data_IF_421195562295
#
_entry.id   IF_421195562295
#
_cell.length_a   1.000
_cell.length_b   1.000
_cell.length_c   1.000
_cell.angle_alpha   90.00
_cell.angle_beta   90.00
_cell.angle_gamma   90.00
#
_symmetry.space_group_name_H-M   'P 1'
#
loop_
_entity.id
_entity.type
_entity.pdbx_description
1 polymer ?
#
# COMPACT_ATOMS: atom_id res chain seq x y z
N UNK A 1 1.52 38.84 25.61
CA UNK A 1 0.55 38.19 25.28
C UNK A 1 0.59 37.64 24.25
N UNK A 2 0.82 36.08 25.02
CA UNK A 2 1.53 34.77 24.43
C UNK A 2 0.21 34.08 23.26
N UNK A 3 0.74 34.05 22.40
CA UNK A 3 -0.74 33.12 21.73
C UNK A 3 -0.59 31.44 21.97
N UNK A 4 -1.56 31.57 22.29
CA UNK A 4 -2.02 30.31 22.94
C UNK A 4 -2.49 29.09 21.92
N UNK A 5 -1.64 28.28 21.94
CA UNK A 5 -1.42 27.00 21.55
C UNK A 5 -2.29 26.53 20.31
N UNK A 6 -3.11 26.92 19.24
CA UNK A 6 -3.36 26.29 17.95
C UNK A 6 -2.60 24.99 17.61
N UNK A 7 -2.72 23.95 17.40
CA UNK A 7 -2.31 22.75 17.13
C UNK A 7 -1.85 23.32 15.51
N UNK A 8 -0.31 23.85 15.18
CA UNK A 8 0.13 23.80 13.99
C UNK A 8 -0.65 22.70 13.53
N UNK A 9 -1.26 22.63 12.13
CA UNK A 9 -0.83 21.27 11.52
C UNK A 9 0.12 20.62 11.31
N UNK A 10 0.02 19.42 10.94
CA UNK A 10 1.56 18.75 11.11
C UNK A 10 2.07 18.36 9.77
N UNK A 11 3.57 18.53 9.18
CA UNK A 11 3.79 17.83 8.19
C UNK A 11 3.83 16.75 8.28
N UNK A 12 3.44 15.66 7.17
CA UNK A 12 3.34 14.10 7.42
C UNK A 12 4.65 13.93 5.68
N UNK A 13 5.12 12.98 6.21
CA UNK A 13 6.14 11.85 5.29
C UNK A 13 5.21 10.92 5.10
N UNK A 14 5.17 10.82 3.78
CA UNK A 14 3.98 9.83 2.61
C UNK A 14 4.69 8.76 2.26
N UNK A 15 5.06 7.54 2.53
CA UNK A 15 5.79 6.60 1.17
C UNK A 15 4.60 5.57 0.90
N UNK A 16 5.48 5.09 -0.53
CA UNK A 16 5.13 4.16 -1.01
C UNK A 16 6.03 3.14 -1.29
N UNK A 17 6.35 1.74 -0.91
CA UNK A 17 7.19 1.13 -0.96
C UNK A 17 7.11 -0.34 -1.44
N UNK A 18 6.93 -0.84 -2.40
CA UNK A 18 7.34 -2.21 -3.26
C UNK A 18 7.60 -2.73 -3.04
N UNK A 19 8.09 -3.66 -2.27
CA UNK A 19 9.49 -4.45 -1.49
C UNK A 19 9.43 -5.89 -2.23
N UNK A 20 10.52 -6.07 -2.80
CA UNK A 20 10.83 -7.42 -2.95
C UNK A 20 11.21 -8.26 -2.09
N UNK A 21 9.68 -9.32 -1.65
CA UNK A 21 10.06 -10.12 -0.63
C UNK A 21 11.23 -10.79 0.36
N UNK A 22 12.44 -10.75 -0.88
CA UNK A 22 13.69 -11.37 -0.66
C UNK A 22 14.25 -10.46 -0.38
N UNK A 23 15.91 -11.29 -0.01
CA UNK A 23 17.00 -9.96 -0.06
C UNK A 23 17.71 -9.87 -1.40
N UNK A 24 17.44 -10.77 -2.61
CA UNK A 24 18.15 -10.85 -3.52
C UNK A 24 17.74 -9.99 -4.57
N UNK A 25 16.81 -9.39 -4.37
CA UNK A 25 15.82 -8.47 -5.38
C UNK A 25 15.90 -6.92 -4.88
N UNK A 26 14.93 -6.23 -5.75
CA UNK A 26 15.04 -4.78 -5.48
C UNK A 26 13.44 -4.48 -5.33
N UNK A 27 12.90 -3.98 -5.11
CA UNK A 27 11.46 -3.54 -5.43
C UNK A 27 11.71 -1.93 -6.03
N UNK A 28 11.04 -1.41 -5.14
CA UNK A 28 11.26 0.53 -5.35
C UNK A 28 9.72 0.94 -4.31
N UNK A 29 10.66 2.50 -3.88
CA UNK A 29 10.02 3.15 -3.36
C UNK A 29 9.89 4.87 -3.99
N UNK A 30 8.92 5.27 -3.32
CA UNK A 30 8.44 6.91 -3.71
C UNK A 30 8.22 7.12 -2.32
N UNK A 31 8.27 8.90 -1.96
CA UNK A 31 8.04 9.18 -1.06
C UNK A 31 7.54 10.97 -1.30
N UNK A 32 6.73 11.76 -0.42
CA UNK A 32 5.33 12.55 -0.70
C UNK A 32 5.37 13.26 1.12
N UNK A 33 5.76 14.76 0.44
CA UNK A 33 5.07 15.29 2.10
C UNK A 33 4.16 16.14 1.84
N UNK A 34 3.13 15.79 2.66
CA UNK A 34 2.01 16.56 2.69
C UNK A 34 1.93 17.87 4.12
N UNK A 35 2.37 18.81 3.13
CA UNK A 35 2.35 20.34 4.29
C UNK A 35 1.00 20.24 5.14
N UNK A 36 1.10 21.75 5.14
CA UNK A 36 0.13 21.93 6.66
C UNK A 36 -0.79 22.86 6.01
N UNK A 37 -0.91 23.12 4.95
CA UNK A 37 -1.98 23.24 4.24
C UNK A 37 -2.67 22.50 3.31
N UNK A 38 -2.68 21.28 3.58
CA UNK A 38 -3.16 20.19 2.76
C UNK A 38 -2.45 19.75 1.89
N UNK A 39 -1.57 20.88 1.40
CA UNK A 39 -0.17 20.44 -0.24
C UNK A 39 0.21 19.50 -0.23
N UNK A 40 0.36 19.14 -1.59
CA UNK A 40 1.88 17.93 -1.47
C UNK A 40 2.86 18.19 -2.03
N UNK A 41 3.92 17.92 -1.69
CA UNK A 41 5.27 18.00 -2.35
C UNK A 41 5.70 16.53 -2.51
N UNK A 42 6.19 16.49 -3.81
CA UNK A 42 7.43 15.18 -3.99
C UNK A 42 8.79 15.70 -3.40
N UNK A 43 9.35 14.42 -2.82
CA UNK A 43 10.90 14.39 -2.53
C UNK A 43 11.77 13.92 -3.70
N UNK A 44 11.01 12.58 -4.67
CA UNK A 44 12.16 12.19 -5.94
C UNK A 44 11.00 11.36 -6.67
N UNK A 45 11.37 11.47 -7.78
CA UNK A 45 10.79 10.12 -8.66
C UNK A 45 10.57 8.33 -8.06
N UNK A 46 9.52 7.33 -8.51
CA UNK A 46 10.04 6.13 -7.67
C UNK A 46 11.32 5.52 -8.28
N UNK A 47 12.12 5.33 -6.98
CA UNK A 47 13.55 4.89 -7.44
C UNK A 47 13.33 2.81 -6.90
N UNK A 48 14.11 2.01 -7.72
CA UNK A 48 14.79 0.94 -7.27
C UNK A 48 14.98 1.03 -6.06
N UNK A 49 14.62 -0.07 -5.05
CA UNK A 49 15.29 -0.50 -3.56
C UNK A 49 14.93 -1.63 -3.28
N UNK A 50 15.98 -2.11 -2.61
CA UNK A 50 15.88 -3.27 -1.55
C UNK A 50 15.13 -2.83 0.32
N UNK A 51 15.49 -3.34 1.15
CA UNK A 51 14.71 -2.89 2.29
C UNK A 51 16.00 -1.98 3.00
N UNK A 52 17.02 -2.19 2.82
CA UNK A 52 18.44 -1.38 3.54
C UNK A 52 18.30 -0.26 2.47
N UNK A 53 18.26 0.26 1.60
CA UNK A 53 18.22 1.63 0.54
C UNK A 53 17.19 1.79 0.77
N UNK A 54 15.94 1.49 0.93
CA UNK A 54 14.76 2.10 1.44
C UNK A 54 14.45 2.78 2.86
N UNK A 55 14.81 1.81 4.00
CA UNK A 55 15.09 2.16 5.29
C UNK A 55 16.48 3.48 5.08
N UNK A 56 17.17 3.61 4.14
CA UNK A 56 18.55 4.80 4.37
C UNK A 56 17.67 5.84 3.63
N UNK A 57 17.14 6.07 2.89
CA UNK A 57 15.67 6.60 1.81
C UNK A 57 15.55 7.86 2.76
N UNK A 58 14.53 6.67 3.50
CA UNK A 58 13.37 7.42 4.47
C UNK A 58 14.11 7.83 5.57
N UNK A 59 15.18 7.44 6.18
CA UNK A 59 15.89 8.24 7.47
C UNK A 59 16.28 9.38 6.72
N UNK A 60 17.02 9.64 5.35
CA UNK A 60 17.47 10.77 5.05
C UNK A 60 16.35 11.83 4.52
N UNK A 61 15.23 11.15 4.16
CA UNK A 61 13.64 12.09 4.42
C UNK A 61 13.28 12.75 5.47
N UNK A 62 13.72 11.77 6.21
CA UNK A 62 12.85 12.29 7.87
C UNK A 62 13.89 13.26 8.27
N UNK A 63 15.27 13.00 7.99
CA UNK A 63 16.31 14.34 8.72
C UNK A 63 16.01 15.50 7.58
N UNK A 64 15.99 15.41 6.80
CA UNK A 64 16.02 17.06 5.68
C UNK A 64 14.55 17.72 6.08
N UNK A 65 13.15 16.88 6.03
CA UNK A 65 12.15 17.25 5.97
C UNK A 65 11.32 17.66 7.51
N UNK A 66 12.18 16.99 8.50
CA UNK A 66 11.55 16.82 9.82
C UNK A 66 9.72 16.49 9.64
N UNK A 67 9.50 15.90 9.27
CA UNK A 67 7.98 15.54 9.29
C UNK A 67 7.59 15.29 10.61
N UNK A 68 6.40 15.79 11.19
CA UNK A 68 5.74 15.44 12.48
C UNK A 68 5.45 13.78 12.48
N UNK A 69 5.03 13.29 11.55
CA UNK A 69 4.22 11.89 11.52
C UNK A 69 4.79 11.45 9.76
N UNK A 70 5.19 9.59 10.42
CA UNK A 70 5.77 9.40 9.16
C UNK A 70 5.09 8.28 8.67
N UNK A 71 4.32 8.13 7.32
CA UNK A 71 3.35 6.90 6.80
C UNK A 71 3.92 6.37 5.92
N UNK A 72 4.02 4.72 6.38
CA UNK A 72 4.72 4.15 5.28
C UNK A 72 3.80 2.95 4.83
N UNK A 73 3.66 2.90 3.57
CA UNK A 73 2.61 1.54 2.95
C UNK A 73 3.17 0.79 2.48
N UNK A 74 3.74 -0.50 2.71
CA UNK A 74 4.62 -1.88 2.42
C UNK A 74 3.46 -2.64 1.66
N UNK A 75 4.04 -2.75 0.34
CA UNK A 75 3.78 -4.33 -0.10
C UNK A 75 4.40 -5.44 -0.01
N UNK A 76 4.17 -5.83 1.90
CA UNK A 76 4.66 -6.61 2.13
C UNK A 76 4.30 -7.57 3.38
N UNK A 77 3.89 -8.45 4.00
CA UNK A 77 3.39 -9.15 5.45
C UNK A 77 3.94 -8.28 6.39
N UNK A 78 3.21 -7.48 7.24
CA UNK A 78 4.02 -6.58 8.66
C UNK A 78 3.74 -8.09 9.64
N UNK A 79 3.24 -8.56 9.86
CA UNK A 79 3.03 -9.48 10.53
C UNK A 79 2.45 -10.86 10.05
N UNK A 80 3.42 -11.66 10.30
CA UNK A 80 3.51 -13.26 9.87
C UNK A 80 3.49 -14.26 11.16
N UNK A 81 2.88 -14.87 11.71
CA UNK A 81 2.86 -15.84 12.70
C UNK A 81 2.62 -17.57 12.71
N UNK A 82 2.07 -17.57 11.45
CA UNK A 82 1.91 -19.19 10.99
C UNK A 82 3.00 -19.66 10.41
N UNK A 83 2.92 -20.87 10.90
CA UNK A 83 4.20 -21.95 10.25
C UNK A 83 4.43 -22.10 9.18
N UNK A 84 2.94 -22.18 8.33
CA UNK A 84 2.67 -22.76 7.03
C UNK A 84 1.40 -22.04 6.63
N UNK A 85 1.10 -21.89 5.42
CA UNK A 85 0.24 -21.89 4.57
C UNK A 85 -0.35 -20.39 4.48
N UNK A 86 -1.54 -19.82 4.50
CA UNK A 86 -1.84 -18.66 4.38
C UNK A 86 -2.59 -17.92 6.06
N UNK A 87 -2.11 -17.02 5.59
CA UNK A 87 -2.76 -15.90 7.08
C UNK A 87 -4.23 -16.11 7.20
N UNK A 88 -4.76 -15.49 7.74
CA UNK A 88 -6.48 -15.40 7.94
C UNK A 88 -6.91 -13.83 7.18
N UNK A 89 -6.01 -13.12 7.13
CA UNK A 89 -6.35 -11.92 6.11
C UNK A 89 -6.15 -12.19 4.87
N UNK A 90 -5.11 -13.01 4.60
CA UNK A 90 -4.94 -13.86 3.22
C UNK A 90 -5.93 -14.55 2.32
N UNK A 91 -6.33 -15.54 3.72
CA UNK A 91 -7.52 -16.63 3.35
C UNK A 91 -8.94 -15.68 2.87
N UNK A 92 -9.30 -14.29 3.44
CA UNK A 92 -10.31 -13.24 3.24
C UNK A 92 -10.00 -12.86 1.62
N UNK A 93 -8.88 -11.91 1.78
CA UNK A 93 -8.60 -11.37 0.47
C UNK A 93 -8.67 -12.32 -0.52
N UNK A 94 -7.90 -13.52 -0.38
CA UNK A 94 -7.85 -14.54 -1.98
C UNK A 94 -8.85 -14.72 -2.68
N UNK A 95 -9.80 -14.63 -2.08
CA UNK A 95 -11.56 -14.95 -2.82
C UNK A 95 -11.86 -13.65 -3.54
N UNK A 96 -11.86 -12.77 -3.35
CA UNK A 96 -12.27 -11.47 -4.36
C UNK A 96 -10.79 -11.13 -5.60
N UNK A 97 -9.95 -11.44 -4.87
CA UNK A 97 -8.75 -11.40 -6.00
C UNK A 97 -8.71 -12.35 -7.05
N UNK A 98 -9.04 -13.79 -6.60
CA UNK A 98 -8.97 -14.74 -7.30
C UNK A 98 -10.42 -14.96 -8.34
N UNK A 99 -11.53 -14.56 -7.97
CA UNK A 99 -12.42 -14.19 -8.86
C UNK A 99 -12.28 -13.24 -10.04
N UNK A 100 -11.18 -12.59 -9.81
CA UNK A 100 -10.89 -11.40 -10.73
C UNK A 100 -9.21 -12.23 -11.24
N UNK A 101 -9.30 -13.19 -11.59
CA UNK A 101 -7.71 -14.08 -11.68
C UNK A 101 -6.74 -13.30 -11.57
N UNK A 102 -6.73 -12.87 -10.32
CA UNK A 102 -5.69 -12.47 -9.29
C UNK A 102 -4.76 -13.32 -8.50
N UNK A 103 -3.88 -13.69 -7.85
CA UNK A 103 -3.51 -14.72 -7.19
C UNK A 103 -2.58 -14.01 -5.87
N UNK A 104 -2.82 -14.54 -4.59
CA UNK A 104 -2.48 -13.52 -3.07
C UNK A 104 -1.62 -14.91 -2.65
N UNK A 105 -0.33 -15.22 -2.39
CA UNK A 105 0.60 -15.76 -2.40
C UNK A 105 1.11 -15.64 -0.76
N UNK A 106 0.97 -16.44 -0.56
CA UNK A 106 0.74 -17.00 1.10
C UNK A 106 1.72 -16.88 2.01
N UNK A 107 1.64 -16.11 3.27
CA UNK A 107 3.01 -15.50 4.07
C UNK A 107 3.25 -16.66 5.19
N UNK A 108 4.21 -16.83 5.45
CA UNK A 108 4.20 -18.06 6.11
C UNK A 108 5.84 -18.11 6.76
N UNK A 109 6.23 -18.36 7.95
CA UNK A 109 7.45 -18.61 8.70
C UNK A 109 8.55 -19.55 7.87
N UNK A 110 7.35 -20.51 7.10
CA UNK A 110 8.58 -21.59 6.07
C UNK A 110 9.09 -21.03 4.97
N UNK A 111 8.78 -19.59 4.77
CA UNK A 111 9.42 -18.92 3.69
C UNK A 111 10.38 -18.64 4.45
N UNK A 112 11.51 -19.17 4.32
CA UNK A 112 12.76 -18.62 5.47
C UNK A 112 13.38 -17.59 4.74
N UNK A 113 13.74 -16.96 3.73
CA UNK A 113 14.00 -15.99 3.14
C UNK A 113 13.05 -14.95 2.81
N UNK A 114 11.64 -15.22 3.00
CA UNK A 114 10.62 -13.88 3.32
C UNK A 114 10.24 -13.64 4.52
N UNK A 115 10.21 -14.78 5.48
CA UNK A 115 9.50 -14.18 6.93
C UNK A 115 10.13 -15.41 7.58
N UNK A 116 11.33 -15.99 7.66
CA UNK A 116 12.20 -16.50 8.69
C UNK A 116 12.92 -15.64 9.19
N UNK A 117 13.30 -15.85 10.85
CA UNK A 117 13.85 -14.69 11.69
C UNK A 117 14.98 -13.80 10.81
N UNK A 118 15.70 -14.50 9.96
CA UNK A 118 16.62 -13.03 9.14
C UNK A 118 15.95 -12.44 7.82
N UNK A 119 14.66 -12.63 7.85
CA UNK A 119 14.31 -11.71 6.46
C UNK A 119 14.61 -10.61 6.97
N UNK A 120 14.52 -9.47 5.76
CA UNK A 120 15.16 -8.20 5.47
C UNK A 120 14.01 -7.47 5.99
N UNK A 121 12.59 -7.56 6.09
CA UNK A 121 11.37 -6.93 6.34
C UNK A 121 11.51 -6.57 8.15
N UNK A 122 12.06 -7.46 8.37
CA UNK A 122 11.70 -7.56 10.12
C UNK A 122 12.66 -6.77 10.68
N UNK A 123 14.28 -6.58 9.95
CA UNK A 123 14.82 -5.48 10.17
C UNK A 123 14.81 -3.96 9.75
N UNK A 124 13.75 -3.79 8.70
CA UNK A 124 13.20 -2.77 8.37
C UNK A 124 11.97 -2.45 9.27
N UNK A 125 11.02 -3.47 9.70
CA UNK A 125 10.16 -2.31 10.82
C UNK A 125 10.64 -2.03 12.24
N UNK A 126 11.78 -3.40 12.34
CA UNK A 126 12.08 -2.64 14.02
C UNK A 126 12.83 -1.04 13.82
N UNK A 127 13.98 -1.01 12.69
CA UNK A 127 14.15 0.45 13.00
C UNK A 127 12.60 1.61 12.73
N UNK A 128 11.56 0.94 12.31
CA UNK A 128 10.60 2.09 12.21
C UNK A 128 9.14 1.74 13.14
N UNK A 129 9.53 1.31 14.19
CA UNK A 129 8.48 0.99 14.68
C UNK A 129 7.76 -0.44 15.05
N UNK A 130 8.01 -1.01 14.39
CA UNK A 130 7.03 -2.12 13.72
C UNK A 130 5.44 -1.96 13.18
N UNK A 131 5.34 -3.27 12.74
CA UNK A 131 3.80 -3.01 12.48
C UNK A 131 2.76 -1.99 13.45
N UNK A 132 2.49 -0.98 12.64
CA UNK A 132 1.41 0.12 13.22
C UNK A 132 0.43 -0.49 14.12
N UNK A 133 -0.74 -0.17 14.95
CA UNK A 133 -1.85 -0.04 15.16
C UNK A 133 -2.39 0.72 14.24
N UNK A 134 -3.76 0.47 13.19
CA UNK A 134 -4.23 1.44 12.75
C UNK A 134 -5.19 1.65 13.83
N UNK A 135 -5.81 1.08 14.46
CA UNK A 135 -6.89 1.77 15.42
C UNK A 135 -6.08 2.95 16.57
N UNK A 136 -4.58 2.90 16.60
CA UNK A 136 -3.72 3.79 17.36
C UNK A 136 -3.82 5.38 16.89
N UNK A 137 -3.94 6.63 17.46
CA UNK A 137 -2.98 7.84 17.27
C UNK A 137 -2.02 7.65 17.53
N UNK A 138 -1.46 6.87 18.64
CA UNK A 138 0.45 7.66 19.26
C UNK A 138 1.45 7.31 18.88
N UNK A 139 1.75 6.65 17.56
CA UNK A 139 3.12 6.65 16.73
C UNK A 139 3.42 7.88 15.91
N UNK A 140 4.48 7.96 15.96
CA UNK A 140 5.12 9.12 15.08
C UNK A 140 5.73 8.62 13.49
N UNK A 141 5.58 7.34 14.10
CA UNK A 141 6.10 6.44 12.28
C UNK A 141 5.25 5.05 12.55
N UNK A 142 4.44 4.99 11.19
CA UNK A 142 3.23 4.08 11.07
C UNK A 142 3.62 3.56 9.92
N UNK A 143 4.11 1.69 10.03
CA UNK A 143 4.03 1.16 9.16
C UNK A 143 2.91 -0.14 8.68
N UNK A 144 2.14 0.37 7.56
CA UNK A 144 1.17 -0.76 7.52
C UNK A 144 1.21 -1.35 6.13
N UNK A 145 0.89 -2.78 6.57
CA UNK A 145 0.78 -3.44 5.01
C UNK A 145 -0.39 -3.59 4.45
N UNK A 146 0.18 -2.81 3.30
CA UNK A 146 -0.88 -2.78 1.65
C UNK A 146 -0.83 -4.08 0.95
N UNK A 147 -1.41 -3.88 -0.11
CA UNK A 147 -1.68 -4.58 -1.17
C UNK A 147 -2.08 -4.01 -2.53
N UNK A 148 -1.01 -3.75 -3.38
CA UNK A 148 -1.74 -2.86 -4.51
C UNK A 148 -3.05 -3.54 -5.51
N UNK A 149 -2.50 -4.57 -5.24
CA UNK A 149 -3.69 -4.89 -6.44
C UNK A 149 -5.30 -5.06 -5.48
N UNK A 150 -4.81 -5.30 -3.83
CA UNK A 150 -6.43 -4.85 -3.36
C UNK A 150 -7.28 -3.42 -3.94
N UNK A 151 -6.28 -2.65 -3.37
CA UNK A 151 -5.93 -0.84 -3.68
C UNK A 151 -6.63 -0.91 -4.98
N UNK A 152 -6.34 -1.11 -5.75
CA UNK A 152 -6.99 -1.55 -7.28
C UNK A 152 -8.18 -1.91 -7.17
N UNK A 153 -8.71 -3.23 -6.65
CA UNK A 153 -9.61 -3.39 -6.45
C UNK A 153 -10.72 -2.90 -5.91
N UNK A 154 -10.50 -1.79 -4.71
CA UNK A 154 -11.24 -1.10 -4.52
C UNK A 154 -11.30 0.45 -4.72
N UNK A 155 -10.76 0.76 -5.78
CA UNK A 155 -10.55 1.78 -6.50
C UNK A 155 -11.26 1.46 -8.00
N UNK A 156 -11.81 0.49 -7.74
CA UNK A 156 -12.68 -0.35 -9.33
C UNK A 156 -11.60 -0.28 -10.68
N UNK A 157 -10.28 -0.13 -10.35
CA UNK A 157 -9.22 -0.49 -11.81
C UNK A 157 -9.35 -2.19 -12.20
N UNK A 158 -10.98 -2.59 -12.19
CA UNK A 158 -10.53 -3.90 -12.98
C UNK A 158 -11.07 -3.73 -14.11
N UNK A 159 -10.93 -4.44 -15.32
CA UNK A 159 -11.54 -4.35 -16.81
C UNK A 159 -12.41 -5.45 -17.02
N UNK A 160 -13.52 -5.13 -17.97
CA UNK A 160 -14.37 -6.12 -18.65
C UNK A 160 -14.37 -7.67 -18.66
N UNK A 161 -14.84 -8.04 -18.43
CA UNK A 161 -14.39 -9.87 -18.67
C UNK A 161 -15.98 -10.70 -18.96
N UNK A 162 -15.88 -11.86 -19.09
CA UNK A 162 -16.52 -12.57 -19.17
C UNK A 162 -18.05 -13.37 -17.89
N UNK A 163 -16.69 -13.23 -16.90
CA UNK A 163 -16.90 -12.87 -14.99
C UNK A 163 -17.72 -11.36 -15.02
N UNK A 164 -19.06 -11.60 -13.96
CA UNK A 164 -19.54 -10.66 -13.33
C UNK A 164 -18.45 -9.47 -12.94
N UNK A 165 -17.80 -10.09 -12.67
CA UNK A 165 -16.75 -9.74 -11.69
C UNK A 165 -15.60 -8.97 -12.01
N UNK A 166 -15.47 -8.91 -13.51
CA UNK A 166 -14.44 -8.43 -14.35
C UNK A 166 -13.28 -9.66 -14.27
N UNK A 167 -12.02 -8.70 -14.83
CA UNK A 167 -10.58 -8.94 -14.40
C UNK A 167 -9.97 -7.79 -13.96
N UNK A 168 -8.62 -8.09 -13.52
CA UNK A 168 -7.80 -7.46 -13.12
C UNK A 168 -6.76 -7.41 -14.26
N UNK A 169 -5.95 -5.98 -14.04
CA UNK A 169 -5.21 -5.78 -15.45
C UNK A 169 -4.22 -7.02 -15.46
N UNK A 170 -3.45 -7.43 -16.28
CA UNK A 170 -2.40 -8.12 -16.98
C UNK A 170 -1.03 -6.84 -16.85
N UNK A 171 -0.33 -6.23 -15.88
CA UNK A 171 0.60 -5.46 -16.45
C UNK A 171 1.80 -5.82 -15.89
N UNK A 172 2.18 -7.21 -15.30
CA UNK A 172 3.26 -7.25 -15.03
C UNK A 172 4.14 -8.06 -16.52
N UNK A 173 5.64 -7.42 -16.69
CA UNK A 173 6.20 -7.46 -17.88
C UNK A 173 7.40 -9.23 -17.62
N UNK A 174 7.31 -9.30 -16.57
CA UNK A 174 7.38 -11.19 -16.19
C UNK A 174 6.86 -11.97 -17.04
N UNK A 175 5.32 -11.79 -16.91
CA UNK A 175 4.67 -13.01 -16.62
C UNK A 175 4.16 -12.49 -18.35
N UNK A 176 5.39 -12.66 -19.58
CA UNK A 176 5.38 -12.50 -21.17
C UNK A 176 4.09 -13.33 -21.92
N UNK A 177 3.19 -14.18 -21.17
CA UNK A 177 2.23 -15.21 -21.68
C UNK A 177 0.98 -14.48 -21.91
N UNK A 178 0.90 -13.79 -20.34
CA UNK A 178 -0.69 -12.71 -20.28
C UNK A 178 -0.63 -11.55 -20.65
N UNK A 179 0.84 -10.99 -20.38
CA UNK A 179 1.48 -9.63 -20.13
C UNK A 179 0.42 -8.72 -21.14
N UNK A 180 -0.11 -7.61 -21.22
CA UNK A 180 -1.06 -6.84 -21.92
C UNK A 180 -0.25 -5.30 -21.96
N UNK A 181 0.21 -5.02 -22.72
CA UNK A 181 0.44 -3.20 -22.98
C UNK A 181 -0.53 -2.50 -22.76
N UNK A 182 -1.74 -2.64 -23.22
CA UNK A 182 -3.10 -1.97 -22.78
C UNK A 182 -3.13 -1.45 -21.32
N UNK A 183 -3.26 -3.38 -20.73
CA UNK A 183 -3.81 -3.24 -19.21
C UNK A 183 -2.60 -2.59 -18.64
N UNK A 184 -1.36 -2.35 -19.18
CA UNK A 184 -0.36 -1.28 -18.12
C UNK A 184 -0.58 -0.14 -18.63
N UNK A 185 -1.04 0.54 -19.73
CA UNK A 185 -1.72 1.74 -19.90
C UNK A 185 -3.10 2.35 -19.64
N UNK A 186 -3.76 1.17 -19.54
CA UNK A 186 -4.80 1.51 -18.06
C UNK A 186 -4.40 1.61 -16.68
N UNK A 187 -3.58 0.62 -16.36
CA UNK A 187 -3.01 1.08 -14.64
C UNK A 187 -2.26 2.32 -14.49
N UNK A 188 -1.70 3.28 -15.73
CA UNK A 188 -0.97 4.28 -15.59
C UNK A 188 -1.92 5.32 -15.68
N UNK A 189 -3.00 5.17 -16.61
CA UNK A 189 -3.71 5.99 -16.92
C UNK A 189 -4.82 6.23 -15.34
N UNK A 190 -5.62 4.83 -15.07
CA UNK A 190 -6.26 5.32 -13.42
C UNK A 190 -5.10 6.00 -12.77
N UNK A 191 -3.58 5.63 -12.17
CA UNK A 191 -3.19 6.33 -11.65
C UNK A 191 -2.97 7.70 -11.87
N UNK A 192 -3.04 8.00 -12.87
CA UNK A 192 -2.95 9.43 -13.66
C UNK A 192 -4.02 10.23 -12.62
N UNK A 193 -5.39 10.15 -13.44
CA UNK A 193 -6.53 10.31 -12.41
C UNK A 193 -6.79 10.82 -10.96
N UNK A 194 -5.98 9.51 -10.73
CA UNK A 194 -6.28 9.41 -9.55
C UNK A 194 -5.34 10.68 -8.74
N UNK A 195 -3.97 10.33 -9.05
CA UNK A 195 -3.11 11.48 -8.58
C UNK A 195 -3.78 12.94 -9.00
N UNK A 196 -4.31 13.10 -10.37
CA UNK A 196 -4.50 14.19 -10.80
C UNK A 196 -5.47 15.46 -9.52
N UNK A 197 -5.27 16.26 -9.36
CA UNK A 197 -6.14 17.52 -8.33
C UNK A 197 -4.74 17.63 -7.37
N UNK A 198 -3.45 16.37 -7.26
CA UNK A 198 -3.17 16.69 -5.95
C UNK A 198 -1.43 17.42 -6.11
N UNK A 199 -1.28 18.31 -7.25
CA UNK A 199 -0.15 19.06 -8.00
C UNK A 199 1.24 18.20 -7.81
N UNK A 200 1.14 17.03 -7.90
CA UNK A 200 2.57 15.90 -8.29
C UNK A 200 2.78 15.95 -9.55
N UNK A 201 3.20 16.94 -9.86
CA UNK A 201 4.09 17.39 -11.12
C UNK A 201 4.50 16.32 -11.70
N UNK A 202 5.66 15.70 -11.02
CA UNK A 202 6.93 15.31 -11.57
C UNK A 202 6.45 13.89 -11.66
N UNK A 203 5.30 13.24 -10.92
CA UNK A 203 5.11 11.93 -10.73
C UNK A 203 4.33 11.99 -12.46
N UNK A 204 3.85 13.23 -12.17
CA UNK A 204 2.49 13.23 -13.02
C UNK A 204 2.68 12.87 -14.81
N UNK A 205 4.29 13.43 -14.40
CA UNK A 205 5.48 13.30 -16.09
C UNK A 205 6.29 11.59 -15.89
N UNK A 206 6.23 11.14 -14.94
CA UNK A 206 6.83 9.97 -14.71
C UNK A 206 5.30 9.05 -15.07
N UNK A 207 5.08 8.93 -14.89
CA UNK A 207 3.77 8.28 -15.33
C UNK A 207 2.90 8.64 -16.69
N UNK A 208 3.00 9.80 -17.16
CA UNK A 208 2.85 9.30 -18.91
C UNK A 208 3.96 9.13 -19.58
N UNK A 209 5.17 9.06 -18.78
CA UNK A 209 6.46 8.31 -19.53
C UNK A 209 6.20 6.84 -19.70
N UNK A 210 6.01 6.45 -18.18
CA UNK A 210 5.91 5.32 -17.90
C UNK A 210 4.15 4.64 -18.86
N UNK A 211 3.21 5.37 -18.78
CA UNK A 211 2.38 4.77 -20.30
C UNK A 211 2.90 5.16 -21.85
N UNK A 212 3.96 5.94 -21.97
CA UNK A 212 4.22 5.55 -23.34
C UNK A 212 5.33 4.88 -23.63
N UNK A 213 6.00 4.25 -22.64
CA UNK A 213 6.63 3.08 -22.64
C UNK A 213 6.42 2.16 -23.85
N UNK A 214 6.85 1.36 -24.51
CA UNK A 214 6.15 0.55 -25.04
C UNK A 214 6.90 -1.00 -24.75
N UNK A 215 7.90 -1.31 -23.95
CA UNK A 215 8.34 -2.07 -23.19
C UNK A 215 8.90 -2.42 -22.11
N UNK A 216 7.83 -1.93 -20.95
CA UNK A 216 8.14 -1.84 -19.65
C UNK A 216 8.77 -3.16 -19.36
N UNK A 217 9.55 -2.95 -18.37
CA UNK A 217 10.42 -3.78 -17.57
C UNK A 217 9.98 -4.03 -16.27
N UNK A 218 10.54 -5.23 -15.18
CA UNK A 218 9.91 -5.52 -14.15
C UNK A 218 9.72 -4.35 -13.12
N UNK A 219 10.89 -4.08 -13.12
CA UNK A 219 11.36 -2.30 -11.83
C UNK A 219 10.53 -1.52 -12.73
N UNK A 220 9.66 -1.19 -13.69
CA UNK A 220 9.05 -0.22 -14.79
C UNK A 220 7.66 -0.61 -13.10
N UNK A 221 7.72 -2.08 -13.39
CA UNK A 221 6.33 -2.61 -12.87
C UNK A 221 6.33 -2.37 -10.95
N UNK A 222 7.51 -2.75 -10.56
CA UNK A 222 7.88 -2.50 -9.25
C UNK A 222 7.44 -0.61 -8.65
N UNK A 223 8.13 -0.27 -9.83
CA UNK A 223 8.07 1.59 -9.49
C UNK A 223 6.41 2.10 -9.70
N UNK A 224 5.38 1.18 -10.20
CA UNK A 224 4.37 1.88 -10.50
C UNK A 224 3.34 1.43 -9.42
N UNK A 225 3.97 -0.11 -8.87
CA UNK A 225 3.22 -0.65 -7.49
C UNK A 225 3.91 -0.02 -6.13
N UNK A 226 5.31 0.64 -6.14
CA UNK A 226 5.15 1.63 -5.44
C UNK A 226 3.94 3.25 -5.11
N UNK A 227 3.75 3.58 -6.31
CA UNK A 227 3.30 4.42 -6.29
C UNK A 227 1.43 4.41 -5.99
N UNK A 228 1.30 2.68 -6.54
CA UNK A 228 -0.16 2.40 -5.96
C UNK A 228 0.19 2.17 -4.12
N UNK A 229 0.80 2.04 -3.72
CA UNK A 229 1.15 1.86 -2.49
C UNK A 229 1.10 2.97 -1.88
N UNK A 230 1.41 4.45 -2.76
CA UNK A 230 1.87 5.74 -1.91
C UNK A 230 -0.05 6.36 -1.99
N UNK A 231 -0.43 5.72 -3.19
CA UNK A 231 -1.85 6.13 -2.87
C UNK A 231 -2.87 5.89 -2.08
N UNK A 232 -2.51 4.68 -1.23
CA UNK A 232 -3.26 4.85 -0.15
C UNK A 232 -2.74 5.21 1.01
N UNK A 233 -1.67 5.85 1.23
CA UNK A 233 -0.90 6.84 2.13
C UNK A 233 -1.43 8.39 1.65
N UNK A 234 -1.35 8.66 0.81
CA UNK A 234 -2.65 9.71 0.18
C UNK A 234 -4.08 9.73 1.12
N UNK A 235 -4.34 8.48 0.92
CA UNK A 235 -6.17 8.50 1.18
C UNK A 235 -5.80 8.76 2.78
N UNK A 236 -5.14 8.02 3.36
CA UNK A 236 -5.23 8.03 4.73
C UNK A 236 -4.55 9.68 5.39
N UNK A 237 -4.12 10.12 4.68
CA UNK A 237 -3.74 11.30 4.95
C UNK A 237 -4.67 12.62 4.64
N UNK A 238 -5.41 12.02 3.81
CA UNK A 238 -6.56 12.81 3.02
C UNK A 238 -7.67 12.72 4.22
N UNK A 239 -7.37 12.01 5.01
CA UNK A 239 -8.79 11.42 5.74
C UNK A 239 -9.72 10.69 5.24
N UNK A 240 -9.68 9.92 3.87
CA UNK A 240 -10.34 9.61 3.32
C UNK A 240 -10.56 8.14 3.85
N UNK A 241 -11.80 7.49 4.04
CA UNK A 241 -12.54 6.44 4.35
C UNK A 241 -11.19 5.03 3.70
N UNK A 242 -10.61 4.48 4.75
CA UNK A 242 -9.82 3.29 4.16
C UNK A 242 -10.68 2.38 4.75
N UNK A 243 -10.11 1.02 4.04
CA UNK A 243 -10.33 -0.52 4.85
C UNK A 243 -9.52 -0.52 5.40
N UNK A 244 -9.58 -1.59 7.00
CA UNK A 244 -8.53 -2.57 7.56
C UNK A 244 -9.42 -3.97 7.29
N UNK A 245 -8.83 -5.01 6.51
CA UNK A 245 -9.30 -6.46 6.76
C UNK A 245 -7.42 -7.08 7.42
N UNK A 246 -8.63 -7.97 8.08
CA UNK A 246 -7.64 -8.95 9.34
C UNK A 246 -7.59 -8.14 10.42
N UNK A 247 -6.52 -8.36 11.33
CA UNK A 247 -6.61 -7.93 12.61
C UNK A 247 -5.32 -8.07 12.79
N UNK A 248 -4.42 -7.05 14.18
CA UNK A 248 -3.41 -6.84 15.03
C UNK A 248 -2.65 -8.18 15.58
N UNK A 249 -3.08 -9.31 15.63
CA UNK A 249 -2.94 -10.14 15.78
C UNK A 249 -2.22 -10.89 15.03
N UNK A 250 -2.80 -11.52 13.84
CA UNK A 250 -2.80 -12.19 12.77
C UNK A 250 -2.15 -11.66 11.39
N UNK A 251 -2.30 -10.68 11.32
CA UNK A 251 -2.02 -9.41 10.40
C UNK A 251 -3.24 -9.07 9.46
N UNK A 252 -3.03 -8.03 8.94
CA UNK A 252 -3.91 -7.30 8.27
C UNK A 252 -3.27 -6.45 6.78
N UNK A 253 -4.43 -5.90 5.99
CA UNK A 253 -4.07 -5.20 5.04
C UNK A 253 -4.88 -4.08 5.06
N UNK A 254 -4.22 -2.56 4.62
CA UNK A 254 -5.04 -1.58 4.24
C UNK A 254 -5.14 -0.93 3.23
N UNK A 255 -6.20 -0.97 3.05
CA UNK A 255 -6.80 -0.42 1.08
C UNK A 255 -7.55 1.15 0.93
N UNK A 256 -8.12 1.45 0.24
CA UNK A 256 -8.78 2.96 -0.03
C UNK A 256 -10.16 1.80 0.49
N UNK A 257 -11.27 2.40 0.62
CA UNK A 257 -12.80 2.43 0.95
C UNK A 257 -13.16 1.96 -0.87
N UNK A 258 -13.64 0.76 -0.75
CA UNK A 258 -14.97 0.58 -2.13
C UNK A 258 -15.57 -0.17 -1.65
N UNK A 259 -17.07 0.00 -1.54
CA UNK A 259 -18.41 -0.49 -1.34
C UNK A 259 -18.13 -2.24 -1.96
N UNK A 260 -17.61 -1.95 -3.40
CA UNK A 260 -18.09 -3.17 -3.78
C UNK A 260 -16.99 -4.27 -3.36
N UNK A 261 -16.08 -3.98 -3.08
CA UNK A 261 -14.66 -4.76 -2.44
C UNK A 261 -15.21 -5.16 -1.26
N UNK A 262 -15.66 -4.17 -0.23
CA UNK A 262 -16.09 -4.29 1.50
C UNK A 262 -17.15 -5.35 1.21
N UNK A 263 -18.31 -5.18 0.44
CA UNK A 263 -19.11 -6.24 0.61
C UNK A 263 -18.71 -7.91 0.22
N UNK A 264 -17.67 -7.58 -1.11
CA UNK A 264 -17.11 -9.29 -1.32
C UNK A 264 -16.28 -9.54 0.00
N UNK A 265 -15.73 -8.98 0.95
CA UNK A 265 -14.93 -9.27 1.85
C UNK A 265 -15.83 -9.54 3.22
N UNK A 266 -16.75 -8.79 3.14
CA UNK A 266 -18.00 -9.16 4.35
C UNK A 266 -18.40 -10.37 4.00
N UNK A 267 -19.21 -11.11 2.90
CA UNK A 267 -19.68 -12.27 2.69
C UNK A 267 -18.48 -13.23 2.90
N UNK A 268 -17.15 -12.79 2.63
CA UNK A 268 -16.37 -13.74 2.77
C UNK A 268 -15.79 -14.25 4.33
N UNK A 269 -15.78 -13.25 5.08
CA UNK A 269 -16.19 -13.26 6.63
C UNK A 269 -17.32 -14.13 6.93
N UNK A 270 -18.37 -14.29 6.92
CA UNK A 270 -19.51 -14.99 6.50
C UNK A 270 -18.76 -16.40 6.35
N UNK A 271 -18.70 -16.64 5.00
CA UNK A 271 -18.31 -18.39 4.34
C UNK A 271 -17.44 -18.98 4.92
N UNK A 272 -16.91 -18.23 5.85
CA UNK A 272 -15.61 -18.83 6.36
C UNK A 272 -15.25 -18.69 8.06
N UNK A 273 -16.71 -18.53 8.90
CA UNK A 273 -16.95 -18.20 10.35
C UNK A 273 -16.82 -17.19 10.83
N UNK A 274 -15.88 -15.57 10.43
CA UNK A 274 -15.54 -15.10 10.97
C UNK A 274 -16.45 -13.86 10.98
N UNK A 275 -16.22 -13.04 12.06
CA UNK A 275 -17.15 -11.68 12.56
C UNK A 275 -17.32 -11.06 11.42
N UNK A 276 -17.73 -10.25 10.70
CA UNK A 276 -17.24 -9.30 9.87
C UNK A 276 -16.34 -7.92 10.42
N UNK A 277 -17.48 -7.58 11.40
CA UNK A 277 -17.39 -6.70 12.10
C UNK A 277 -15.64 -6.02 12.84
N UNK A 278 -15.10 -7.19 13.35
CA UNK A 278 -13.60 -7.71 13.06
C UNK A 278 -12.47 -7.57 12.72
N UNK A 279 -13.55 -7.98 11.54
CA UNK A 279 -12.41 -8.09 10.04
C UNK A 279 -12.19 -7.43 9.04
N UNK A 280 -13.38 -6.99 8.93
CA UNK A 280 -13.24 -5.65 7.95
C UNK A 280 -13.76 -4.40 8.51
N UNK A 281 -13.32 -3.77 8.77
CA UNK A 281 -12.97 -2.06 9.48
C UNK A 281 -12.61 -1.19 8.55
N UNK A 282 -13.67 0.07 8.64
CA UNK A 282 -13.48 1.22 8.43
C UNK A 282 -12.41 2.40 8.99
N UNK A 283 -11.21 2.61 8.38
CA UNK A 283 -10.35 3.39 9.01
C UNK A 283 -10.64 4.70 8.46
N UNK A 284 -10.70 5.68 10.03
CA UNK A 284 -10.17 7.06 9.24
C UNK A 284 -9.52 7.86 9.78
N UNK A 285 -8.48 8.54 9.22
CA UNK A 285 -7.45 8.85 10.24
C UNK A 285 -7.72 10.05 11.44
N UNK A 286 -8.72 10.55 10.97
CA UNK A 286 -9.44 12.40 11.44
C UNK A 286 -10.13 11.25 12.84
N UNK A 287 -11.10 10.59 12.28
CA UNK A 287 -11.84 9.59 14.19
C UNK A 287 -10.99 9.31 15.08
N UNK A 288 -9.76 8.54 14.32
CA UNK A 288 -8.80 8.02 15.39
C UNK A 288 -7.78 9.23 16.35
N UNK A 289 -7.51 9.86 15.49
CA UNK A 289 -7.21 11.36 15.95
C UNK A 289 -8.07 12.23 16.86
N UNK A 290 -9.52 12.46 17.23
CA UNK A 290 -10.12 12.82 17.54
C UNK A 290 -10.10 11.80 19.19
N UNK A 291 -10.13 10.19 18.90
CA UNK A 291 -10.34 9.58 20.10
C UNK A 291 -9.83 9.43 21.04
N UNK A 292 -8.68 9.98 21.00
CA UNK A 292 -7.22 9.37 21.83
C UNK A 292 -6.78 11.03 22.72
#
# INVERSE_FOLDING_TARGET
>A
MSDSGKPHPKTTLLIGFDSSWTPKNRGAIIGVIRKHDGTFRELDQPQMANFTEAANVISEWRRSERPAVTIVLLDQPTIVKNATGQRPVENIVASPVSLRYGGMQPASISRAEMFGPSAPVWQFLNQFGGAADPLSSTADTKVFETYPVLAMMALEWVLPDTRVTGRLPKYNPKRRKTFSIDDWRYVCEQLSDEIAGRDLSMLSAWIIKMKSNPSPSKADQDCLDACICLLVALHLAEFKDCLMVGDTDTGYIVAPLGDGLRGELVDRCGKTNRDPSKWVRILNLNAVQQSA
#
